data_IF_822096139625
#
_entry.id   IF_822096139625
#
_cell.length_a   1.000
_cell.length_b   1.000
_cell.length_c   1.000
_cell.angle_alpha   90.00
_cell.angle_beta   90.00
_cell.angle_gamma   90.00
#
_symmetry.space_group_name_H-M   'P 1'
#
loop_
_entity.id
_entity.type
_entity.pdbx_description
1 polymer ?
#
# COMPACT_ATOMS: atom_id res chain seq x y z
N UNK A 1 20.05 -14.46 26.23
CA UNK A 1 19.34 -15.87 25.30
C UNK A 1 18.65 -15.33 24.32
N UNK A 2 18.98 -15.98 23.33
CA UNK A 2 18.17 -15.52 22.24
C UNK A 2 16.78 -16.90 22.24
N UNK A 3 15.51 -16.47 22.30
CA UNK A 3 14.40 -17.03 22.20
C UNK A 3 13.76 -16.65 20.98
N UNK A 4 13.97 -18.04 19.57
CA UNK A 4 12.86 -18.07 18.45
C UNK A 4 11.76 -19.00 18.96
N UNK A 5 10.22 -18.21 18.55
CA UNK A 5 8.96 -18.92 19.01
C UNK A 5 8.15 -18.52 17.79
N UNK A 6 8.16 -19.81 16.75
CA UNK A 6 7.05 -19.60 15.59
C UNK A 6 5.89 -19.59 16.00
N UNK A 7 5.06 -18.72 15.73
CA UNK A 7 3.65 -18.59 15.85
C UNK A 7 2.78 -18.95 14.55
N UNK A 8 2.76 -20.05 14.36
CA UNK A 8 2.10 -20.49 13.19
C UNK A 8 0.75 -19.70 13.02
N UNK A 9 0.17 -18.54 12.06
CA UNK A 9 -1.08 -18.08 11.98
C UNK A 9 -1.81 -19.00 11.31
N UNK A 10 -2.06 -20.33 11.38
CA UNK A 10 -2.59 -21.05 10.69
C UNK A 10 -4.07 -21.08 10.11
N UNK A 11 -4.00 -20.25 8.98
CA UNK A 11 -5.22 -20.20 8.13
C UNK A 11 -4.61 -20.47 6.53
N UNK A 12 -4.80 -21.40 6.15
CA UNK A 12 -4.26 -21.12 4.30
C UNK A 12 -4.87 -20.45 3.60
N UNK A 13 -3.50 -19.84 3.35
CA UNK A 13 -4.48 -18.78 1.83
C UNK A 13 -5.05 -18.72 1.02
N UNK A 14 -6.73 -18.18 0.53
CA UNK A 14 -7.51 -19.16 -0.67
C UNK A 14 -6.48 -18.41 -1.60
N UNK A 15 -7.11 -19.40 -2.71
CA UNK A 15 -6.41 -18.90 -3.80
C UNK A 15 -7.30 -17.80 -4.54
N UNK A 16 -6.67 -17.07 -5.73
CA UNK A 16 -7.41 -15.74 -6.44
C UNK A 16 -8.57 -16.61 -7.08
N UNK A 17 -9.75 -15.44 -7.05
CA UNK A 17 -10.97 -15.92 -7.68
C UNK A 17 -10.48 -16.18 -9.67
N UNK A 18 -11.21 -16.78 -10.39
CA UNK A 18 -11.35 -16.97 -11.56
C UNK A 18 -11.00 -15.90 -11.99
N UNK A 19 -10.03 -15.52 -13.02
CA UNK A 19 -9.82 -14.23 -13.99
C UNK A 19 -10.02 -14.60 -15.50
N UNK A 20 -11.19 -13.89 -16.32
CA UNK A 20 -10.76 -14.28 -18.24
C UNK A 20 -10.16 -13.12 -18.52
N UNK A 21 -10.32 -12.11 -17.84
CA UNK A 21 -8.89 -11.06 -18.54
C UNK A 21 -7.74 -11.66 -18.66
N UNK A 22 -6.95 -11.32 -19.46
CA UNK A 22 -5.55 -11.72 -19.73
C UNK A 22 -4.21 -11.48 -19.17
N UNK A 23 -4.30 -10.19 -18.72
CA UNK A 23 -3.58 -9.86 -18.10
C UNK A 23 -4.07 -9.23 -16.27
N UNK A 24 -3.74 -9.39 -15.21
CA UNK A 24 -4.20 -9.18 -13.67
C UNK A 24 -2.65 -9.17 -13.06
N UNK A 25 -3.04 -7.77 -12.20
CA UNK A 25 -1.72 -7.82 -10.98
C UNK A 25 -2.52 -7.20 -9.67
N UNK A 26 -2.20 -8.31 -8.75
CA UNK A 26 -2.89 -7.87 -7.13
C UNK A 26 -1.63 -7.85 -6.43
N UNK A 27 -1.76 -6.43 -5.52
CA UNK A 27 -0.61 -5.87 -4.98
C UNK A 27 -1.14 -5.85 -3.15
N UNK A 28 -0.24 -6.30 -2.08
CA UNK A 28 -0.94 -6.05 -0.82
C UNK A 28 -0.36 -4.26 -0.32
N UNK A 29 -0.82 -4.68 0.90
CA UNK A 29 -0.35 -3.07 1.50
C UNK A 29 1.28 -2.45 1.64
N UNK A 30 2.48 -3.64 1.21
CA UNK A 30 3.55 -3.57 1.31
C UNK A 30 4.16 -3.40 -0.09
N UNK A 31 3.26 -3.28 -1.19
CA UNK A 31 3.65 -2.78 -2.37
C UNK A 31 3.98 -4.50 -2.85
N UNK A 32 3.85 -5.54 -2.47
CA UNK A 32 4.25 -6.62 -3.23
C UNK A 32 2.80 -7.52 -3.71
N UNK A 33 3.64 -8.29 -4.83
CA UNK A 33 1.75 -8.85 -5.39
C UNK A 33 1.75 -10.04 -5.25
N UNK A 34 0.71 -10.15 -4.57
CA UNK A 34 -0.06 -11.60 -4.14
C UNK A 34 -0.53 -12.14 -4.92
N UNK A 35 -1.02 -12.06 -6.36
CA UNK A 35 -1.54 -12.59 -7.08
C UNK A 35 -0.64 -11.80 -8.31
N UNK A 36 -0.85 -12.68 -9.85
CA UNK A 36 -0.84 -12.28 -11.10
C UNK A 36 -1.19 -13.38 -12.13
N UNK A 37 -1.37 -12.53 -13.18
CA UNK A 37 -1.26 -12.91 -14.71
C UNK A 37 -0.97 -12.18 -15.95
N UNK A 38 0.45 -12.60 -16.42
CA UNK A 38 1.01 -11.61 -17.35
C UNK A 38 1.26 -10.51 -16.94
N UNK A 39 1.54 -10.40 -15.94
CA UNK A 39 1.83 -9.24 -15.04
C UNK A 39 3.10 -8.07 -15.90
N UNK A 40 3.55 -8.16 -17.13
CA UNK A 40 4.65 -7.38 -17.55
C UNK A 40 4.39 -7.78 -19.11
N UNK A 41 3.38 -8.14 -19.36
CA UNK A 41 3.11 -8.27 -20.82
C UNK A 41 2.43 -7.09 -21.54
N UNK A 42 3.11 -6.62 -22.52
CA UNK A 42 2.83 -4.98 -23.00
C UNK A 42 1.43 -5.12 -23.65
N UNK A 43 0.79 -4.15 -23.09
CA UNK A 43 -1.11 -3.62 -23.85
C UNK A 43 -1.09 -2.53 -23.65
N UNK A 44 -2.26 -2.03 -24.38
CA UNK A 44 -2.30 -0.72 -24.48
C UNK A 44 -3.21 -0.01 -23.06
N UNK A 45 -2.63 0.63 -22.71
CA UNK A 45 -3.07 1.40 -21.63
C UNK A 45 -4.57 1.77 -21.78
N UNK A 46 -5.29 2.29 -22.73
CA UNK A 46 -6.24 3.25 -22.77
C UNK A 46 -6.00 4.50 -22.20
N UNK A 47 -7.22 5.18 -21.24
CA UNK A 47 -7.43 6.16 -20.26
C UNK A 47 -6.83 5.67 -19.20
N UNK A 48 -6.19 4.39 -18.36
CA UNK A 48 -5.11 4.93 -17.49
C UNK A 48 -4.49 5.54 -17.80
N UNK A 49 -4.24 5.92 -18.89
CA UNK A 49 -3.05 6.84 -19.23
C UNK A 49 -3.22 8.00 -18.31
N UNK A 50 -4.23 8.97 -18.31
CA UNK A 50 -4.71 10.15 -17.63
C UNK A 50 -4.11 10.08 -16.35
N UNK A 51 -4.01 8.71 -15.45
CA UNK A 51 -3.67 9.19 -14.37
C UNK A 51 -1.56 9.79 -14.53
N UNK A 52 -1.37 9.45 -15.76
CA UNK A 52 0.42 10.16 -15.77
C UNK A 52 0.37 10.99 -16.34
N UNK A 53 -0.70 11.83 -17.27
CA UNK A 53 -1.16 12.82 -17.09
C UNK A 53 -1.22 13.72 -16.49
N UNK A 54 -2.01 13.41 -15.63
CA UNK A 54 -2.60 14.38 -14.66
C UNK A 54 -1.54 14.35 -13.68
N UNK A 55 -0.73 13.35 -13.39
CA UNK A 55 0.38 13.15 -12.01
C UNK A 55 1.99 14.34 -12.74
N UNK A 56 1.85 14.04 -13.66
CA UNK A 56 3.06 15.34 -14.63
C UNK A 56 2.36 16.44 -14.46
N UNK A 57 0.98 16.24 -14.73
CA UNK A 57 0.55 17.97 -14.93
C UNK A 57 0.75 18.60 -13.71
N UNK A 58 0.55 18.03 -12.63
CA UNK A 58 0.62 18.64 -11.56
C UNK A 58 2.02 18.58 -10.48
N UNK A 59 2.79 17.86 -11.28
CA UNK A 59 4.30 18.55 -11.32
C UNK A 59 5.03 19.24 -11.89
N UNK A 60 4.38 20.32 -12.59
CA UNK A 60 4.31 21.30 -13.66
C UNK A 60 3.58 22.42 -13.40
N UNK A 61 2.65 22.51 -12.74
CA UNK A 61 1.80 23.41 -12.94
C UNK A 61 0.78 23.25 -11.96
N UNK A 62 0.69 24.80 -11.04
CA UNK A 62 -0.50 25.13 -10.22
C UNK A 62 -1.93 24.64 -10.70
N UNK A 63 -2.71 23.96 -9.45
CA UNK A 63 -3.93 24.21 -9.67
C UNK A 63 -4.85 25.34 -10.05
N UNK A 64 -4.18 26.25 -9.60
CA UNK A 64 -5.13 27.74 -9.94
C UNK A 64 -5.10 28.50 -11.01
N UNK A 65 -3.50 27.74 -11.81
CA UNK A 65 -3.31 28.54 -13.23
C UNK A 65 -4.45 28.10 -14.28
N UNK A 66 -4.39 29.03 -15.06
CA UNK A 66 -5.39 29.13 -16.12
C UNK A 66 -4.94 28.92 -17.32
N UNK A 67 -5.70 27.76 -18.14
CA UNK A 67 -5.01 27.13 -19.14
C UNK A 67 -5.91 27.71 -20.08
N UNK A 68 -5.49 28.41 -21.23
CA UNK A 68 -6.49 28.88 -22.61
C UNK A 68 -6.00 27.49 -23.55
N UNK A 69 -7.86 26.85 -24.14
CA UNK A 69 -7.54 25.36 -24.46
C UNK A 69 -6.87 26.11 -26.15
N UNK A 70 -6.12 24.89 -26.44
CA UNK A 70 -5.41 25.00 -27.83
C UNK A 70 -6.42 24.26 -29.04
N UNK A 71 -6.98 24.69 -29.87
CA UNK A 71 -7.50 24.19 -30.91
C UNK A 71 -7.57 22.68 -31.29
N UNK A 72 -6.04 22.27 -31.01
CA UNK A 72 -6.23 20.84 -31.39
C UNK A 72 -6.25 19.78 -30.31
N UNK A 73 -6.76 20.43 -28.84
CA UNK A 73 -7.27 19.77 -27.44
C UNK A 73 -8.26 19.34 -27.57
N UNK A 74 -9.35 21.04 -28.51
CA UNK A 74 -10.70 21.06 -28.37
C UNK A 74 -11.09 20.26 -29.59
N UNK A 75 -10.52 19.72 -30.46
CA UNK A 75 -10.63 18.65 -31.71
C UNK A 75 -10.19 17.28 -31.36
N UNK A 76 -9.78 16.70 -29.96
CA UNK A 76 -9.84 15.41 -30.03
C UNK A 76 -11.23 15.00 -29.64
N UNK A 77 -11.60 13.48 -30.05
CA UNK A 77 -12.60 13.16 -29.98
C UNK A 77 -12.66 12.10 -29.08
N UNK A 78 -14.03 11.31 -28.87
CA UNK A 78 -14.39 10.15 -28.11
C UNK A 78 -14.83 10.53 -26.82
N UNK A 79 -14.17 10.17 -25.06
CA UNK A 79 -14.50 10.84 -23.95
C UNK A 79 -14.54 12.61 -23.89
N UNK A 80 -15.32 13.17 -23.97
CA UNK A 80 -14.71 14.94 -24.00
C UNK A 80 -15.55 15.45 -22.92
N UNK A 81 -15.36 16.53 -22.76
CA UNK A 81 -16.50 17.61 -21.63
C UNK A 81 -16.90 18.96 -22.64
N UNK A 82 -16.12 18.63 -24.05
CA UNK A 82 -16.57 20.13 -25.14
C UNK A 82 -16.36 21.06 -24.52
N UNK A 83 -14.38 21.44 -24.56
CA UNK A 83 -13.54 22.16 -24.28
C UNK A 83 -13.87 22.81 -25.65
N UNK A 84 -14.20 24.14 -25.47
CA UNK A 84 -14.14 25.25 -26.95
C UNK A 84 -12.11 25.64 -27.21
N UNK A 85 -12.25 25.67 -28.45
CA UNK A 85 -10.92 26.36 -28.78
C UNK A 85 -10.48 27.98 -27.97
N UNK A 86 -9.29 28.12 -27.69
CA UNK A 86 -9.90 29.67 -26.93
C UNK A 86 -10.16 29.73 -25.36
N UNK A 87 -11.00 28.91 -24.92
CA UNK A 87 -11.72 28.49 -23.53
C UNK A 87 -10.81 28.45 -22.52
N UNK A 88 -10.63 29.62 -21.29
CA UNK A 88 -10.02 29.70 -20.10
C UNK A 88 -10.53 28.88 -19.10
N UNK A 89 -9.80 27.79 -18.18
CA UNK A 89 -9.85 26.74 -17.70
C UNK A 89 -8.78 26.47 -16.56
N UNK A 90 -9.05 26.13 -15.34
CA UNK A 90 -8.21 26.23 -14.74
C UNK A 90 -7.52 24.58 -14.53
N UNK A 91 -6.21 24.34 -14.51
CA UNK A 91 -5.83 23.22 -14.35
C UNK A 91 -6.40 22.14 -13.72
N UNK A 92 -6.69 22.88 -12.13
CA UNK A 92 -7.73 21.73 -11.50
C UNK A 92 -9.14 21.24 -12.59
N UNK A 93 -9.82 22.14 -12.66
CA UNK A 93 -10.71 21.67 -13.57
C UNK A 93 -10.75 20.77 -14.45
N UNK A 94 -9.86 20.89 -15.71
CA UNK A 94 -9.12 20.08 -16.89
C UNK A 94 -8.20 18.67 -16.00
N UNK A 95 -7.71 18.45 -14.80
CA UNK A 95 -7.43 17.58 -14.20
C UNK A 95 -8.43 16.99 -13.78
N UNK A 96 -9.85 17.68 -13.51
CA UNK A 96 -10.39 16.61 -12.45
C UNK A 96 -11.45 15.98 -14.03
N UNK A 97 -11.73 16.65 -15.01
CA UNK A 97 -12.25 16.41 -15.89
C UNK A 97 -11.71 15.30 -16.90
N UNK A 98 -9.92 14.89 -16.51
CA UNK A 98 -9.28 14.12 -17.05
C UNK A 98 -9.46 13.02 -16.55
N UNK A 99 -9.86 13.16 -15.13
CA UNK A 99 -9.60 11.93 -13.69
C UNK A 99 -11.15 10.87 -13.86
N UNK A 100 -12.50 12.61 -13.56
CA UNK A 100 -13.40 11.51 -13.07
C UNK A 100 -14.39 11.31 -14.49
N UNK A 101 -14.98 12.23 -15.81
CA UNK A 101 -15.50 11.52 -16.61
C UNK A 101 -14.83 10.93 -17.83
N UNK A 102 -13.16 10.86 -17.47
CA UNK A 102 -11.95 10.51 -18.55
C UNK A 102 -11.84 11.21 -19.53
N UNK A 103 -11.81 12.50 -19.72
CA UNK A 103 -11.74 13.30 -20.49
C UNK A 103 -10.87 13.24 -21.49
N UNK A 104 -10.64 13.70 -22.96
CA UNK A 104 -9.44 13.33 -23.68
C UNK A 104 -9.22 14.95 -24.12
N UNK A 105 -10.21 15.53 -24.16
CA UNK A 105 -9.79 17.13 -24.61
C UNK A 105 -8.82 17.89 -23.51
N UNK A 106 -9.99 17.40 -22.37
CA UNK A 106 -9.06 17.72 -21.12
C UNK A 106 -7.27 17.72 -20.87
N UNK A 107 -7.35 16.14 -20.77
CA UNK A 107 -6.02 15.38 -20.80
C UNK A 107 -5.57 16.33 -21.68
N UNK A 108 -5.41 16.22 -23.33
CA UNK A 108 -4.68 17.44 -24.24
C UNK A 108 -4.75 18.42 -23.62
N UNK A 109 -5.82 18.96 -23.45
CA UNK A 109 -5.29 20.70 -22.98
C UNK A 109 -4.20 21.15 -22.08
N UNK A 110 -4.34 19.64 -20.66
CA UNK A 110 -3.17 19.98 -20.00
C UNK A 110 -1.83 19.65 -20.49
N UNK A 111 -1.84 18.56 -21.29
CA UNK A 111 -0.91 18.55 -22.15
C UNK A 111 -0.06 19.61 -23.28
N UNK A 112 -0.70 20.48 -23.85
CA UNK A 112 -0.67 21.60 -24.56
C UNK A 112 -0.10 22.34 -23.75
N UNK A 113 -0.66 22.85 -22.40
CA UNK A 113 -0.28 23.83 -21.54
C UNK A 113 1.38 23.41 -20.69
N UNK A 114 1.41 21.87 -20.11
CA UNK A 114 2.82 22.11 -19.67
C UNK A 114 4.15 21.51 -20.54
N UNK A 115 3.63 20.99 -21.65
CA UNK A 115 4.11 20.86 -23.08
C UNK A 115 4.91 22.29 -23.63
N UNK A 116 4.08 23.50 -23.13
CA UNK A 116 4.05 24.73 -24.07
C UNK A 116 3.88 24.65 -25.31
N UNK A 117 2.78 23.99 -25.60
CA UNK A 117 2.13 24.28 -27.25
C UNK A 117 2.79 22.80 -27.77
N UNK A 118 3.42 21.88 -27.08
CA UNK A 118 4.37 21.01 -27.74
C UNK A 118 3.93 19.24 -27.02
N UNK A 119 3.13 19.11 -27.79
CA UNK A 119 2.63 17.15 -27.42
C UNK A 119 4.09 16.78 -27.42
N UNK A 120 4.91 16.63 -28.54
CA UNK A 120 5.80 15.89 -27.87
C UNK A 120 6.49 15.92 -26.80
N UNK A 121 6.62 17.12 -26.27
CA UNK A 121 7.29 17.58 -25.24
C UNK A 121 6.78 17.44 -24.41
N UNK A 122 5.28 17.23 -24.02
CA UNK A 122 4.89 16.42 -22.50
C UNK A 122 4.81 14.92 -22.49
N UNK A 123 4.46 14.39 -23.65
CA UNK A 123 5.01 12.72 -24.01
C UNK A 123 6.03 12.79 -23.62
N UNK A 124 7.36 13.27 -23.72
CA UNK A 124 8.50 13.06 -22.63
C UNK A 124 8.79 13.27 -21.62
N UNK A 125 8.02 13.96 -21.04
CA UNK A 125 7.57 14.36 -19.55
C UNK A 125 7.25 13.27 -18.90
N UNK A 126 6.34 12.52 -19.73
CA UNK A 126 5.57 11.11 -19.46
C UNK A 126 6.75 10.45 -19.25
N UNK A 127 6.99 9.87 -20.15
CA UNK A 127 8.20 8.74 -20.41
C UNK A 127 9.37 9.21 -19.78
N UNK A 128 9.94 10.56 -19.26
CA UNK A 128 11.43 10.46 -18.15
C UNK A 128 10.36 10.06 -16.90
N UNK A 129 9.29 10.03 -16.61
CA UNK A 129 8.30 9.96 -15.12
C UNK A 129 7.70 8.69 -15.05
N UNK A 130 7.72 7.95 -16.59
CA UNK A 130 7.74 6.60 -16.38
C UNK A 130 8.96 5.43 -16.09
N UNK A 131 10.06 6.45 -16.93
CA UNK A 131 11.05 5.59 -16.33
C UNK A 131 11.70 5.86 -14.47
N UNK A 132 11.59 7.15 -14.10
CA UNK A 132 11.48 7.56 -12.65
C UNK A 132 10.55 6.40 -12.07
N UNK A 133 9.96 6.15 -11.98
CA UNK A 133 8.68 5.16 -11.49
C UNK A 133 8.98 3.85 -11.60
N UNK A 134 10.00 3.47 -12.65
CA UNK A 134 10.10 1.81 -13.22
C UNK A 134 9.63 0.68 -13.77
N UNK A 135 8.74 1.84 -14.38
CA UNK A 135 8.01 1.34 -15.41
C UNK A 135 8.32 1.07 -16.86
N UNK A 136 8.96 -0.40 -16.62
CA UNK A 136 9.83 -0.84 -17.53
C UNK A 136 8.88 -1.54 -18.78
N UNK A 137 7.73 -1.69 -19.30
CA UNK A 137 6.99 -2.10 -19.72
C UNK A 137 6.41 -1.11 -20.19
N UNK A 138 6.33 0.08 -20.01
CA UNK A 138 5.54 1.33 -20.28
C UNK A 138 6.14 2.34 -21.14
N UNK A 139 5.92 2.42 -22.05
CA UNK A 139 5.83 3.31 -23.11
C UNK A 139 4.13 4.40 -23.62
N UNK A 140 4.46 5.82 -23.30
CA UNK A 140 3.53 6.64 -23.60
C UNK A 140 3.99 7.37 -25.03
N UNK A 141 3.05 7.42 -25.76
CA UNK A 141 3.28 7.92 -26.83
C UNK A 141 1.90 9.00 -27.21
N UNK A 142 0.46 9.62 -26.26
CA UNK A 142 -0.37 10.35 -26.33
C UNK A 142 -0.50 10.44 -24.48
N UNK A 143 -1.44 11.35 -24.59
CA UNK A 143 -1.36 12.06 -22.83
C UNK A 143 -2.87 11.51 -22.94
N UNK A 144 -3.61 10.77 -23.70
CA UNK A 144 -5.22 10.44 -23.10
C UNK A 144 -5.61 9.21 -23.42
N UNK A 145 -4.41 7.93 -24.06
CA UNK A 145 -4.50 7.01 -24.12
C UNK A 145 -4.92 5.87 -25.14
N UNK A 146 -6.06 6.81 -26.61
CA UNK A 146 -6.28 6.71 -27.40
C UNK A 146 -4.74 6.23 -28.47
N UNK A 147 -5.60 4.28 -28.93
CA UNK A 147 -4.82 3.72 -29.39
C UNK A 147 -3.90 4.64 -30.53
N UNK A 148 -2.49 3.87 -30.71
CA UNK A 148 -1.21 4.52 -31.13
C UNK A 148 -0.29 3.57 -31.37
N UNK A 149 0.73 3.78 -32.16
CA UNK A 149 1.59 2.52 -31.99
C UNK A 149 3.12 3.10 -31.01
N UNK A 150 2.89 2.32 -30.27
CA UNK A 150 3.90 2.44 -29.62
C UNK A 150 3.91 2.46 -27.53
N UNK A 151 2.34 3.00 -27.58
CA UNK A 151 1.22 3.34 -26.42
C UNK A 151 0.70 1.92 -25.98
N UNK A 152 2.35 1.76 -24.92
CA UNK A 152 1.81 0.36 -24.42
C UNK A 152 2.47 0.74 -22.77
N UNK A 153 1.68 -0.34 -22.22
CA UNK A 153 1.54 -0.73 -20.35
C UNK A 153 2.04 -1.99 -20.10
N UNK A 154 2.04 -1.77 -18.89
CA UNK A 154 1.80 -3.52 -18.44
C UNK A 154 1.06 -4.06 -17.23
N UNK A 155 -0.38 -4.76 -16.57
CA UNK A 155 -0.60 -4.79 -15.69
C UNK A 155 0.21 -4.24 -13.83
N UNK A 156 1.29 -5.08 -13.82
CA UNK A 156 2.31 -4.30 -13.14
C UNK A 156 2.52 -2.89 -13.32
N UNK A 157 2.86 -2.05 -14.57
CA UNK A 157 3.70 -0.97 -14.47
C UNK A 157 1.79 0.18 -14.12
N UNK A 158 0.99 -0.01 -14.58
CA UNK A 158 -0.03 0.58 -14.47
C UNK A 158 -0.58 0.59 -12.90
N UNK A 159 -0.66 -1.06 -12.47
CA UNK A 159 -0.46 -0.57 -10.69
C UNK A 159 0.54 -0.06 -10.06
N UNK A 160 1.74 0.06 -10.62
CA UNK A 160 2.84 0.92 -9.36
C UNK A 160 2.29 2.59 -9.77
N UNK A 161 1.90 3.00 -11.40
CA UNK A 161 1.17 3.95 -11.72
C UNK A 161 0.42 4.55 -11.00
N UNK A 162 -0.81 3.95 -10.36
CA UNK A 162 -1.76 4.25 -9.38
C UNK A 162 -1.32 4.44 -7.86
N UNK A 163 -0.68 3.52 -7.78
CA UNK A 163 0.25 4.14 -5.96
C UNK A 163 1.01 4.92 -5.72
N UNK A 164 1.89 5.37 -7.01
CA UNK A 164 3.00 6.99 -7.38
C UNK A 164 1.58 7.76 -7.18
N UNK A 165 0.28 7.40 -8.09
CA UNK A 165 -0.06 8.56 -8.38
C UNK A 165 -1.51 9.23 -6.88
N UNK A 166 -1.45 7.96 -6.09
CA UNK A 166 -2.45 8.12 -5.24
C UNK A 166 -1.48 8.65 -4.18
N UNK A 167 -0.51 9.11 -3.73
CA UNK A 167 0.46 10.03 -3.17
C UNK A 167 0.04 11.65 -2.98
N UNK A 168 -0.34 12.11 -4.41
CA UNK A 168 -1.27 13.13 -4.77
C UNK A 168 -2.40 13.34 -4.06
N UNK A 169 -2.94 14.29 -3.08
CA UNK A 169 -4.00 14.05 -2.35
C UNK A 169 -5.20 14.24 -3.45
N UNK A 170 -4.71 15.31 -4.56
CA UNK A 170 -5.79 15.57 -5.29
C UNK A 170 -6.05 14.65 -6.26
N UNK A 171 -5.29 13.79 -6.82
CA UNK A 171 -5.32 12.55 -7.44
C UNK A 171 -6.50 11.57 -6.40
N UNK A 172 -6.03 11.03 -5.58
CA UNK A 172 -6.83 10.47 -4.16
C UNK A 172 -8.37 10.74 -4.14
N UNK A 173 -7.87 11.86 -3.80
CA UNK A 173 -10.05 12.49 -4.16
C UNK A 173 -10.48 12.32 -5.18
N UNK A 174 -9.81 12.87 -6.51
CA UNK A 174 -10.80 12.99 -7.99
C UNK A 174 -10.99 11.34 -8.17
N UNK A 175 -9.81 10.82 -8.25
CA UNK A 175 -10.08 9.20 -8.73
C UNK A 175 -10.85 8.17 -7.91
N UNK A 176 -11.65 8.96 -7.09
CA UNK A 176 -12.61 7.91 -6.06
C UNK A 176 -14.29 9.01 -6.22
N UNK A 177 -14.28 10.01 -6.84
CA UNK A 177 -15.90 10.22 -7.12
C UNK A 177 -16.22 10.31 -7.88
N UNK A 178 -17.65 9.77 -7.74
CA UNK A 178 -19.04 9.86 -9.02
C UNK A 178 -19.14 10.82 -9.81
N UNK A 179 -18.66 11.92 -9.19
CA UNK A 179 -19.40 12.87 -9.77
C UNK A 179 -18.27 14.35 -9.49
N UNK A 180 -18.63 15.19 -9.94
CA UNK A 180 -17.77 17.09 -10.02
C UNK A 180 -18.62 17.64 -10.44
N UNK A 181 -18.54 18.80 -10.09
CA UNK A 181 -18.65 19.99 -11.21
C UNK A 181 -17.66 20.86 -10.97
N UNK A 182 -17.48 21.22 -12.52
CA UNK A 182 -16.34 22.46 -12.87
C UNK A 182 -16.91 23.74 -13.34
N UNK A 183 -16.14 24.49 -14.06
CA UNK A 183 -16.46 26.08 -14.25
C UNK A 183 -17.34 25.77 -15.39
N UNK A 184 -18.17 26.85 -15.66
CA UNK A 184 -19.52 26.86 -16.05
C UNK A 184 -20.68 26.27 -15.91
N UNK A 185 -20.51 25.35 -14.62
CA UNK A 185 -21.37 24.53 -14.02
C UNK A 185 -21.84 23.26 -14.66
N UNK A 186 -20.81 22.70 -15.57
CA UNK A 186 -20.78 21.51 -16.13
C UNK A 186 -20.55 20.49 -14.93
N UNK A 187 -21.16 19.41 -14.88
CA UNK A 187 -21.40 18.21 -14.47
C UNK A 187 -21.11 17.11 -14.93
N UNK A 188 -20.42 16.69 -14.20
CA UNK A 188 -19.34 15.24 -14.74
C UNK A 188 -19.32 14.50 -13.52
N UNK A 189 -19.89 13.38 -14.79
CA UNK A 189 -19.99 11.85 -13.88
C UNK A 189 -19.19 10.73 -14.34
N UNK A 190 -18.58 10.21 -13.16
CA UNK A 190 -16.98 8.83 -13.46
C UNK A 190 -17.92 7.55 -14.12
N UNK A 191 -16.47 7.22 -14.73
CA UNK A 191 -17.07 6.04 -15.64
C UNK A 191 -16.88 5.33 -14.93
N UNK A 192 -16.44 4.86 -13.67
CA UNK A 192 -15.79 3.95 -12.67
C UNK A 192 -17.30 3.65 -11.89
N UNK A 193 -17.85 2.07 -12.52
CA UNK A 193 -18.52 1.20 -12.01
C UNK A 193 -18.42 0.78 -10.21
N UNK A 194 -17.09 0.93 -10.17
CA UNK A 194 -17.26 0.28 -8.43
C UNK A 194 -17.08 1.25 -7.72
N UNK A 195 -17.10 2.67 -8.19
CA UNK A 195 -17.77 3.94 -6.67
C UNK A 195 -18.93 3.65 -6.01
N UNK A 196 -18.50 3.46 -4.66
CA UNK A 196 -19.82 3.28 -3.93
C UNK A 196 -20.31 2.00 -3.95
N UNK A 197 -19.51 1.08 -4.36
CA UNK A 197 -19.57 -0.45 -4.12
C UNK A 197 -18.66 -1.32 -3.29
N UNK A 198 -17.15 -0.61 -3.47
CA UNK A 198 -15.87 -0.42 -3.02
C UNK A 198 -15.76 0.63 -2.07
N UNK A 199 -14.79 -0.18 -1.09
CA UNK A 199 -14.07 1.27 0.24
C UNK A 199 -12.90 1.58 -1.11
N UNK A 200 -13.02 2.22 -2.59
CA UNK A 200 -12.12 3.00 -3.41
C UNK A 200 -11.56 3.75 -2.39
N UNK A 201 -10.07 3.99 -2.53
CA UNK A 201 -9.37 5.28 -2.30
C UNK A 201 -8.60 5.74 -3.47
N UNK A 202 -9.24 5.45 -4.82
CA UNK A 202 -8.75 5.67 -6.12
C UNK A 202 -8.72 4.82 -7.44
N UNK A 203 -9.43 5.18 -8.58
CA UNK A 203 -9.22 4.34 -9.58
C UNK A 203 -9.02 4.69 -10.91
N UNK A 204 -9.19 4.49 -11.71
CA UNK A 204 -9.25 4.76 -13.56
C UNK A 204 -9.46 3.57 -14.26
N UNK A 205 -10.40 3.84 -15.11
CA UNK A 205 -10.88 3.10 -16.33
C UNK A 205 -10.24 3.78 -17.67
N UNK A 206 -10.09 2.03 -18.51
CA UNK A 206 -9.95 2.54 -19.45
C UNK A 206 -10.11 1.65 -20.67
N UNK A 207 -10.37 2.05 -21.95
CA UNK A 207 -11.60 1.25 -23.19
C UNK A 207 -11.08 1.96 -24.36
N UNK A 208 -10.40 0.67 -24.94
CA UNK A 208 -10.26 0.88 -26.85
C UNK A 208 -10.90 0.24 -26.91
N UNK A 209 -10.97 0.09 -28.77
CA UNK A 209 -10.80 -1.58 -29.32
C UNK A 209 -9.27 -2.27 -29.21
N UNK A 210 -8.35 -1.55 -29.57
CA UNK A 210 -6.66 -2.85 -29.01
C UNK A 210 -6.82 -3.33 -27.68
N UNK A 211 -7.17 -2.10 -26.51
CA UNK A 211 -7.43 -2.10 -24.98
C UNK A 211 -8.11 -3.45 -24.41
N UNK A 212 -9.63 -3.41 -25.24
CA UNK A 212 -10.11 -3.95 -24.62
C UNK A 212 -10.78 -3.12 -22.76
N UNK A 213 -11.79 -3.78 -22.25
CA UNK A 213 -11.97 -3.50 -20.67
C UNK A 213 -10.97 -3.26 -20.12
N UNK A 214 -10.79 -2.52 -19.41
CA UNK A 214 -9.23 -2.69 -18.15
C UNK A 214 -9.39 -1.41 -17.48
N UNK A 215 -9.36 -1.51 -16.31
CA UNK A 215 -9.04 -0.27 -15.02
C UNK A 215 -7.95 -1.18 -14.04
N UNK A 216 -7.34 0.01 -13.53
CA UNK A 216 -6.88 -0.06 -12.29
C UNK A 216 -7.12 0.51 -10.97
N UNK A 217 -7.40 0.04 -9.36
CA UNK A 217 -8.41 0.60 -8.37
C UNK A 217 -7.28 0.36 -7.64
N UNK A 218 -7.82 0.69 -6.03
CA UNK A 218 -7.34 0.34 -4.87
C UNK A 218 -7.98 1.03 -4.21
N UNK A 219 -8.40 0.05 -3.36
CA UNK A 219 -9.71 -0.33 -2.16
C UNK A 219 -8.44 -0.32 -0.64
N UNK A 220 -9.60 0.02 0.31
CA UNK A 220 -8.74 0.32 1.42
C UNK A 220 -9.43 0.04 2.69
N UNK A 221 -9.34 -0.72 3.65
CA UNK A 221 -10.28 -1.45 4.95
C UNK A 221 -9.56 -1.86 6.15
N UNK A 222 -9.47 -1.27 7.29
CA UNK A 222 -8.77 -1.28 8.09
C UNK A 222 -7.70 -1.46 7.98
N UNK A 223 -7.15 -0.04 7.67
CA UNK A 223 -5.68 -0.09 6.97
C UNK A 223 -4.83 -1.44 6.38
N UNK A 224 -5.79 -1.98 5.95
CA UNK A 224 -4.98 -2.61 4.56
C UNK A 224 -5.63 -1.82 3.41
N UNK A 225 -4.41 -1.90 2.74
CA UNK A 225 -4.66 -0.97 0.96
C UNK A 225 -4.06 -2.28 -0.04
N UNK A 226 -5.29 -2.29 -0.32
CA UNK A 226 -4.90 -3.72 -2.27
C UNK A 226 -5.23 -2.71 -3.20
N UNK A 227 -4.31 -3.13 -3.84
CA UNK A 227 -4.26 -2.07 -5.10
C UNK A 227 -4.06 -3.42 -6.13
N UNK A 228 -5.44 -3.07 -7.41
CA UNK A 228 -5.14 -4.34 -8.45
C UNK A 228 -5.53 -3.13 -9.75
N UNK A 229 -4.95 -4.01 -10.86
CA UNK A 229 -5.29 -3.85 -12.22
C UNK A 229 -5.88 -5.25 -13.29
N UNK A 230 -6.44 -4.63 -13.63
CA UNK A 230 -7.13 -5.95 -14.57
C UNK A 230 -7.34 -5.54 -16.19
N UNK A 231 -6.39 -5.69 -17.15
CA UNK A 231 -6.03 -5.35 -18.80
C UNK A 231 -6.62 -6.54 -19.52
N UNK A 232 -7.97 -5.81 -20.40
CA UNK A 232 -8.10 -6.48 -21.82
C UNK A 232 -9.39 -7.27 -21.61
N UNK A 233 -10.38 -7.11 -20.31
CA UNK A 233 -11.60 -7.80 -20.42
C UNK A 233 -12.72 -7.46 -21.66
N UNK A 234 -13.37 -8.62 -21.89
CA UNK A 234 -14.47 -8.31 -23.23
C UNK A 234 -15.60 -7.72 -22.80
N UNK A 235 -15.79 -7.48 -21.93
CA UNK A 235 -17.21 -6.51 -21.16
C UNK A 235 -16.76 -5.43 -20.26
N UNK A 236 -17.41 -4.77 -20.09
CA UNK A 236 -17.16 -3.81 -19.10
C UNK A 236 -17.77 -4.46 -17.81
N UNK A 237 -19.10 -5.05 -17.94
CA UNK A 237 -19.54 -5.89 -16.26
C UNK A 237 -18.52 -7.01 -16.39
N UNK A 238 -18.16 -8.01 -16.93
CA UNK A 238 -16.51 -8.24 -16.56
C UNK A 238 -16.00 -8.21 -16.08
N UNK A 239 -15.11 -7.20 -16.57
CA UNK A 239 -13.85 -6.25 -15.69
C UNK A 239 -14.11 -5.71 -14.58
N UNK A 240 -15.92 -5.33 -14.04
CA UNK A 240 -16.05 -4.96 -13.10
C UNK A 240 -16.11 -5.75 -12.16
N UNK A 241 -16.98 -6.43 -12.44
CA UNK A 241 -17.00 -8.19 -11.48
C UNK A 241 -15.80 -8.84 -11.12
N UNK A 242 -15.00 -9.05 -12.24
CA UNK A 242 -13.54 -9.76 -11.86
C UNK A 242 -12.34 -9.24 -11.06
N UNK A 243 -12.22 -7.45 -11.18
CA UNK A 243 -11.97 -6.88 -10.63
C UNK A 243 -12.25 -6.85 -9.01
N UNK A 244 -13.56 -6.49 -8.80
CA UNK A 244 -14.22 -6.14 -7.55
C UNK A 244 -13.91 -7.57 -6.65
N UNK A 245 -13.82 -8.96 -7.69
CA UNK A 245 -13.97 -9.81 -6.71
C UNK A 245 -12.37 -9.99 -6.37
N UNK A 246 -11.37 -9.86 -7.43
CA UNK A 246 -9.66 -9.36 -7.10
C UNK A 246 -9.30 -8.72 -5.86
N UNK A 247 -10.25 -7.63 -6.01
CA UNK A 247 -10.40 -6.53 -4.90
C UNK A 247 -10.69 -7.18 -3.40
N UNK A 248 -11.49 -7.83 -3.39
CA UNK A 248 -12.57 -8.33 -1.86
C UNK A 248 -11.40 -9.28 -1.68
N UNK A 249 -10.79 -10.35 -2.72
CA UNK A 249 -10.04 -11.37 -2.56
C UNK A 249 -8.97 -10.79 -1.66
N UNK A 250 -8.01 -9.70 -2.15
CA UNK A 250 -6.85 -9.55 -1.73
C UNK A 250 -6.81 -9.01 -0.23
N UNK A 251 -8.20 -7.99 -0.04
CA UNK A 251 -8.69 -7.30 1.77
C UNK A 251 -8.81 -8.84 2.51
N UNK A 252 -8.98 -9.69 1.95
CA UNK A 252 -9.24 -10.82 2.62
C UNK A 252 -7.96 -12.02 2.78
N UNK A 253 -6.94 -11.93 2.31
CA UNK A 253 -5.93 -12.19 2.67
C UNK A 253 -4.89 -11.45 4.26
N UNK A 254 -5.55 -10.85 4.50
CA UNK A 254 -4.93 -10.03 5.33
C UNK A 254 -5.96 -10.07 6.94
N UNK A 255 -5.29 -9.82 8.07
CA UNK A 255 -6.55 -10.38 9.14
C UNK A 255 -5.60 -9.50 10.26
N UNK A 256 -6.12 -8.78 11.07
CA UNK A 256 -5.97 -8.34 12.28
C UNK A 256 -5.37 -8.94 13.27
N UNK A 257 -4.47 -9.28 13.52
CA UNK A 257 -4.06 -10.26 15.31
C UNK A 257 -2.78 -9.39 15.99
N UNK A 258 -3.14 -9.89 17.20
CA UNK A 258 -2.28 -9.61 18.27
C UNK A 258 -0.89 -10.20 18.13
N UNK A 259 0.25 -9.74 17.75
CA UNK A 259 1.38 -10.03 17.33
C UNK A 259 2.32 -9.73 18.31
N UNK A 260 2.24 -9.16 19.63
CA UNK A 260 2.76 -8.78 20.97
C UNK A 260 2.09 -8.79 22.07
N UNK A 261 1.88 -8.97 23.19
CA UNK A 261 1.56 -9.15 24.57
C UNK A 261 0.83 -10.52 24.80
N UNK A 262 0.53 -10.09 25.91
CA UNK A 262 -1.06 -11.63 26.40
C UNK A 262 -0.25 -12.61 27.26
N UNK A 263 0.89 -12.60 26.95
CA UNK A 263 1.73 -13.82 27.50
C UNK A 263 3.25 -13.54 28.28
N UNK A 264 3.98 -14.13 28.89
CA UNK A 264 5.11 -14.40 29.59
C UNK A 264 6.12 -14.75 28.42
N UNK A 265 7.01 -13.93 28.05
CA UNK A 265 8.37 -14.42 26.83
C UNK A 265 9.63 -14.84 27.44
N UNK A 266 9.81 -14.79 28.70
CA UNK A 266 10.83 -15.69 29.40
C UNK A 266 10.71 -15.11 31.04
N UNK A 267 11.75 -15.55 31.49
CA UNK A 267 12.39 -15.65 32.89
C UNK A 267 13.19 -14.92 33.24
N UNK A 268 13.85 -14.11 33.93
CA UNK A 268 15.07 -13.60 34.21
C UNK A 268 15.41 -14.08 35.83
N UNK A 269 17.16 -14.26 36.04
CA UNK A 269 17.26 -14.48 37.67
C UNK A 269 17.36 -13.55 37.91
N UNK A 270 17.24 -13.53 39.55
CA UNK A 270 16.93 -12.10 39.77
C UNK A 270 18.03 -12.04 41.52
N UNK A 271 18.65 -13.74 41.35
CA UNK A 271 19.75 -14.28 42.55
C UNK A 271 18.92 -13.97 44.05
N UNK A 272 19.45 -14.56 44.67
CA UNK A 272 19.28 -14.84 46.06
C UNK A 272 18.36 -16.04 46.43
N UNK A 273 17.99 -16.78 45.31
CA UNK A 273 17.06 -17.88 45.96
C UNK A 273 15.61 -17.41 45.37
N UNK A 274 15.54 -16.00 44.80
CA UNK A 274 14.03 -15.81 45.00
C UNK A 274 13.58 -16.11 43.71
N UNK A 275 12.41 -16.08 43.53
CA UNK A 275 11.46 -17.20 42.09
C UNK A 275 11.84 -16.15 40.73
N UNK A 276 12.10 -16.26 39.75
CA UNK A 276 12.36 -15.37 38.92
C UNK A 276 11.65 -14.68 38.41
N UNK A 277 12.35 -13.53 37.75
CA UNK A 277 10.93 -12.15 37.20
C UNK A 277 10.60 -12.93 35.84
N UNK A 278 9.17 -12.52 36.13
CA UNK A 278 8.65 -13.06 34.56
C UNK A 278 8.91 -11.62 33.81
N UNK A 279 9.15 -11.62 32.28
CA UNK A 279 9.25 -10.59 31.32
C UNK A 279 7.93 -11.00 30.34
N UNK A 280 7.84 -9.88 30.10
CA UNK A 280 6.34 -9.60 29.71
C UNK A 280 6.37 -8.21 28.48
N UNK A 281 5.62 -8.02 27.60
CA UNK A 281 5.74 -6.62 26.59
C UNK A 281 5.23 -5.86 26.93
N UNK A 282 6.17 -4.69 26.96
CA UNK A 282 5.38 -3.18 27.50
C UNK A 282 3.82 -2.93 27.36
N UNK A 283 3.48 -3.24 26.26
CA UNK A 283 2.37 -3.07 25.45
C UNK A 283 2.21 -4.17 24.51
N UNK A 284 0.84 -4.74 24.31
CA UNK A 284 -0.10 -5.29 23.22
C UNK A 284 -0.07 -4.64 21.81
N UNK A 285 0.64 -5.27 21.03
CA UNK A 285 0.47 -4.35 19.51
C UNK A 285 -0.24 -5.46 18.81
N UNK A 286 -0.91 -4.64 17.77
CA UNK A 286 -1.86 -5.56 16.60
C UNK A 286 -1.45 -5.17 15.31
N UNK A 287 -1.34 -6.17 14.56
CA UNK A 287 -1.22 -5.66 12.95
C UNK A 287 -1.95 -7.01 11.73
N UNK A 288 -2.27 -5.78 11.11
CA UNK A 288 -2.50 -6.80 9.87
C UNK A 288 -1.29 -7.47 8.97
N UNK A 289 -1.54 -8.84 9.09
CA UNK A 289 -0.13 -9.80 8.79
C UNK A 289 -1.60 -10.66 7.85
N UNK A 290 -0.52 -10.94 6.44
CA UNK A 290 -1.28 -12.03 5.53
C UNK A 290 -1.48 -13.22 5.88
N UNK A 291 -2.29 -13.95 5.79
CA UNK A 291 -3.08 -15.02 6.14
C UNK A 291 -2.22 -15.97 5.37
N UNK A 292 -1.75 -17.57 6.33
CA UNK A 292 -0.95 -18.19 6.27
C UNK A 292 0.72 -18.42 5.58
N UNK A 293 0.88 -16.99 6.01
CA UNK A 293 2.23 -16.55 6.87
C UNK A 293 2.72 -16.75 7.74
N UNK A 294 3.47 -17.05 8.55
CA UNK A 294 4.13 -17.81 9.67
C UNK A 294 4.93 -16.33 10.29
N UNK A 295 4.61 -15.99 11.11
CA UNK A 295 5.10 -14.84 12.35
C UNK A 295 6.44 -14.92 13.40
N UNK A 296 7.44 -14.75 13.31
CA UNK A 296 8.56 -15.12 13.85
C UNK A 296 8.84 -14.14 14.93
N UNK A 297 8.75 -14.54 16.36
CA UNK A 297 8.75 -13.80 17.80
C UNK A 297 10.67 -13.93 17.62
N UNK A 298 11.25 -13.34 17.90
CA UNK A 298 12.55 -12.87 18.49
C UNK A 298 12.50 -12.39 19.89
N UNK A 299 12.85 -12.90 20.54
CA UNK A 299 12.94 -12.34 22.30
C UNK A 299 14.73 -11.93 22.68
N UNK A 300 14.90 -11.03 22.64
CA UNK A 300 16.42 -10.47 23.30
C UNK A 300 16.04 -9.68 24.55
N UNK A 301 16.36 -10.47 25.77
CA UNK A 301 16.40 -10.18 27.47
C UNK A 301 17.71 -10.27 27.81
N UNK A 302 18.20 -9.70 29.08
CA UNK A 302 18.70 -10.28 29.96
C UNK A 302 18.42 -11.41 30.99
N UNK A 303 19.18 -12.49 30.71
CA UNK A 303 19.21 -13.75 31.61
C UNK A 303 18.99 -13.33 33.50
N UNK A 304 19.32 -12.30 33.90
CA UNK A 304 19.94 -12.28 35.14
C UNK A 304 19.50 -10.11 35.14
N UNK A 305 18.91 -9.98 36.57
CA UNK A 305 19.05 -8.47 36.45
C UNK A 305 19.49 -8.46 37.92
N UNK A 306 19.86 -7.42 38.38
CA UNK A 306 20.23 -6.83 39.61
C UNK A 306 19.59 -6.09 40.40
N UNK A 307 19.08 -6.71 41.58
CA UNK A 307 18.08 -6.30 42.55
C UNK A 307 18.30 -4.41 43.02
N UNK A 308 17.29 -3.57 43.14
CA UNK A 308 15.91 -3.84 43.13
C UNK A 308 15.83 -3.85 41.55
N UNK A 309 14.86 -4.11 41.14
CA UNK A 309 14.14 -4.31 39.80
C UNK A 309 12.30 -3.69 40.49
N UNK A 310 12.24 -2.63 39.42
CA UNK A 310 11.27 -2.10 39.34
C UNK A 310 10.32 -2.80 38.62
N UNK A 311 8.80 -2.81 38.54
CA UNK A 311 7.67 -3.27 37.27
C UNK A 311 7.71 -1.99 36.33
N UNK A 312 7.88 -2.71 35.08
CA UNK A 312 7.84 -1.35 33.72
C UNK A 312 9.44 -1.44 33.61
N UNK A 313 10.15 -1.33 34.18
CA UNK A 313 11.57 -1.69 33.98
C UNK A 313 12.28 -2.21 32.91
N UNK A 314 12.94 -1.72 31.89
CA UNK A 314 13.15 -2.47 30.43
C UNK A 314 14.01 -3.56 30.99
N UNK A 315 14.32 -4.48 30.31
CA UNK A 315 15.27 -5.85 30.43
C UNK A 315 15.45 -6.27 29.10
N UNK A 316 15.07 -5.60 28.01
CA UNK A 316 14.94 -6.45 26.61
C UNK A 316 14.15 -5.90 25.33
N UNK A 317 13.71 -6.69 24.24
CA UNK A 317 13.00 -6.04 23.25
C UNK A 317 12.07 -7.37 22.73
N UNK A 318 11.01 -7.37 22.00
CA UNK A 318 10.38 -8.28 21.57
C UNK A 318 10.31 -8.01 19.35
N UNK A 319 11.03 -8.53 19.12
CA UNK A 319 10.53 -8.26 17.70
C UNK A 319 9.77 -9.47 16.68
N UNK A 320 8.89 -9.43 15.88
CA UNK A 320 7.92 -9.71 15.29
C UNK A 320 8.29 -10.10 14.05
N UNK A 321 8.73 -10.83 13.08
CA UNK A 321 8.63 -10.99 11.93
C UNK A 321 7.54 -11.93 10.81
N UNK A 322 7.29 -11.47 10.03
CA UNK A 322 6.51 -11.59 8.95
C UNK A 322 7.56 -11.69 7.59
N UNK A 323 7.54 -12.99 6.75
CA UNK A 323 8.40 -13.10 5.77
C UNK A 323 9.85 -12.47 5.51
N UNK A 324 10.46 -12.32 6.82
CA UNK A 324 11.70 -12.01 7.05
C UNK A 324 11.45 -10.37 7.13
N UNK A 325 10.29 -9.82 7.12
CA UNK A 325 10.39 -8.32 7.48
C UNK A 325 9.94 -8.01 8.73
N UNK A 326 10.65 -7.27 9.72
CA UNK A 326 10.42 -6.85 10.90
C UNK A 326 8.61 -5.88 10.76
N UNK A 327 7.98 -6.46 11.34
CA UNK A 327 6.35 -6.03 11.39
C UNK A 327 5.99 -5.10 12.88
N UNK A 328 6.39 -5.74 13.49
CA UNK A 328 6.46 -4.99 15.13
C UNK A 328 7.83 -5.27 16.45
N UNK A 329 8.08 -4.47 16.99
CA UNK A 329 8.61 -3.87 17.79
C UNK A 329 8.18 -3.46 19.48
N UNK A 330 8.57 -3.83 20.16
CA UNK A 330 7.80 -3.74 21.52
C UNK A 330 9.35 -4.07 22.66
N UNK A 331 9.04 -2.97 23.79
CA UNK A 331 10.03 -3.41 25.08
C UNK A 331 10.01 -4.62 25.83
N UNK A 332 10.37 -5.33 26.46
CA UNK A 332 10.42 -6.50 27.07
C UNK A 332 10.60 -6.00 28.76
N UNK A 333 9.78 -5.95 29.66
CA UNK A 333 9.43 -5.16 30.61
C UNK A 333 9.63 -6.56 31.75
N UNK A 334 10.25 -6.02 32.85
CA UNK A 334 9.50 -6.62 34.49
C UNK A 334 7.66 -6.83 34.90
N UNK A 335 7.71 -8.02 35.05
CA UNK A 335 6.22 -8.14 35.10
C UNK A 335 5.76 -7.38 36.80
N UNK A 336 6.66 -7.54 37.73
CA UNK A 336 6.37 -6.99 38.89
C UNK A 336 7.78 -6.15 39.22
N UNK A 337 7.61 -5.29 40.47
CA UNK A 337 8.75 -4.97 41.40
C UNK A 337 9.57 -5.77 42.33
N UNK A 338 10.87 -6.02 42.92
CA UNK A 338 11.49 -6.96 43.85
C UNK A 338 12.56 -5.99 44.16
N UNK A 339 12.11 -5.38 45.80
CA UNK A 339 13.15 -4.90 46.56
C UNK A 339 14.23 -5.40 46.58
N UNK A 340 15.28 -4.18 47.09
CA UNK A 340 17.07 -4.82 46.82
C UNK A 340 16.90 -5.95 48.47
N UNK A 341 17.58 -7.17 48.30
CA UNK A 341 17.98 -7.73 49.29
C UNK A 341 18.78 -6.78 50.31
N UNK A 342 18.41 -6.66 51.95
CA UNK A 342 19.11 -6.16 52.91
C UNK A 342 20.12 -7.30 52.73
N UNK A 343 21.22 -6.61 54.11
CA UNK A 343 22.25 -6.76 54.55
C UNK A 343 22.34 -8.46 54.79
N UNK A 344 21.17 -8.88 56.19
CA UNK A 344 21.15 -9.92 56.47
C UNK A 344 20.47 -10.82 55.38
N UNK A 345 19.95 -10.58 54.80
CA UNK A 345 19.50 -11.53 53.39
C UNK A 345 20.49 -11.77 52.87
N UNK A 346 21.09 -10.86 52.75
CA UNK A 346 22.62 -11.26 51.88
C UNK A 346 23.25 -12.53 52.27
N UNK A 347 23.61 -12.06 53.52
CA UNK A 347 24.43 -12.76 54.29
C UNK A 347 24.63 -14.33 54.65
N UNK A 348 22.89 -14.35 54.73
CA UNK A 348 22.10 -15.53 54.98
C UNK A 348 21.88 -16.34 53.78
N UNK A 349 21.84 -15.65 52.41
CA UNK A 349 21.82 -16.69 51.37
C UNK A 349 23.44 -17.23 50.97
N UNK A 350 24.29 -16.03 51.61
CA UNK A 350 25.95 -16.38 51.48
C UNK A 350 26.07 -17.78 52.05
N UNK A 351 25.87 -17.73 53.14
CA UNK A 351 26.32 -18.86 54.55
C UNK A 351 25.63 -20.26 54.06
N UNK A 352 23.94 -20.30 53.51
CA UNK A 352 23.39 -21.58 53.44
C UNK A 352 24.12 -22.26 51.86
N UNK A 353 24.68 -21.15 50.57
CA UNK A 353 25.24 -21.58 49.65
C UNK A 353 26.97 -22.10 50.25
N UNK A 354 27.17 -21.45 50.87
CA UNK A 354 28.73 -22.19 51.32
C UNK A 354 28.49 -23.64 51.63
N UNK A 355 27.51 -23.50 52.96
CA UNK A 355 27.36 -24.53 53.68
C UNK A 355 27.04 -25.98 52.67
N UNK A 356 25.96 -25.53 51.61
CA UNK A 356 25.59 -26.58 50.68
C UNK A 356 26.58 -27.42 49.66
N UNK A 357 27.78 -25.59 49.54
CA UNK A 357 29.11 -26.74 48.56
C UNK A 357 30.29 -27.34 49.81
N UNK A 358 29.99 -27.23 50.89
CA UNK A 358 30.74 -27.96 51.61
C UNK A 358 30.15 -29.41 51.91
N UNK A 359 28.82 -29.24 52.21
CA UNK A 359 27.92 -30.93 52.36
C UNK A 359 28.49 -31.57 50.73
N UNK A 360 28.57 -31.12 50.01
CA UNK A 360 28.51 -31.70 48.51
C UNK A 360 30.19 -32.09 48.54
N UNK A 361 30.70 -31.54 49.15
CA UNK A 361 32.05 -32.40 49.06
C UNK A 361 32.46 -33.22 50.11
N UNK A 362 31.90 -33.98 50.63
CA UNK A 362 32.26 -34.69 51.56
C UNK A 362 31.16 -35.98 51.71
N UNK A 363 29.90 -35.78 50.44
CA UNK A 363 29.27 -37.11 50.21
C UNK A 363 29.76 -37.56 48.62
#
# INVERSE_FOLDING_TARGET
MLAVLAVCVASAAAAPPPVTAPAYVVRGPDGGVIAARAPDAPRAPASITKLMTVLVALEHARLDEIVTVAPQAAAVGESTVELRAGERISVRDLAIAALVPSANDAATALAYYVGRGSLPRFVALMNTKAGELGLTSTHFANPHGLDQDGHVSSARDVTTLLAAALRKPFIRTWSAKSTATIAGGRVLNSTDGLIGTLPLVGAKTGHTDAAGWSQVAAVERDGVRITASLLGAATETQRNAELAELLAWGLSQYKRVVVTGGHVYGHADVGYGRAPMSLVAARQVSRNVRAGRPLVERVVASTALALPVTQGQRVGEVRVYSDGRLVARTPLVAATSIPAVGFAGKAGWYARRTLHHLVGLVS
#
